data_IF_148882605189
#
_entry.id   IF_148882605189
#
_cell.length_a   1.000
_cell.length_b   1.000
_cell.length_c   1.000
_cell.angle_alpha   90.00
_cell.angle_beta   90.00
_cell.angle_gamma   90.00
#
_symmetry.space_group_name_H-M   'P 1'
#
loop_
_entity.id
_entity.type
_entity.pdbx_description
1 polymer ?
#
# COMPACT_ATOMS: atom_id res chain seq x y z
N UNK A 1 3.09 22.04 -7.14
CA UNK A 1 4.06 23.08 -6.42
C UNK A 1 5.01 22.91 -7.69
N UNK A 2 5.83 21.42 -8.13
CA UNK A 2 6.92 21.47 -8.36
C UNK A 2 6.67 21.00 -9.89
N UNK A 3 5.96 21.44 -10.60
CA UNK A 3 4.99 21.70 -12.48
C UNK A 3 4.85 20.39 -12.47
N UNK A 4 4.94 20.05 -13.72
CA UNK A 4 4.65 19.03 -14.90
C UNK A 4 5.58 17.61 -14.33
N UNK A 5 6.26 17.11 -13.67
CA UNK A 5 6.53 15.73 -13.59
C UNK A 5 5.84 15.07 -12.83
N UNK A 6 4.46 14.90 -12.70
CA UNK A 6 3.60 14.40 -11.85
C UNK A 6 3.57 12.96 -12.77
N UNK A 7 3.48 11.46 -12.36
CA UNK A 7 3.12 10.26 -13.04
C UNK A 7 1.33 10.37 -12.95
N UNK A 8 0.74 11.14 -12.39
CA UNK A 8 -0.32 10.97 -12.24
C UNK A 8 -1.31 12.19 -12.24
N UNK A 9 -2.27 12.12 -13.44
CA UNK A 9 -2.76 13.36 -13.96
C UNK A 9 -4.14 13.09 -13.74
N UNK A 10 -4.94 14.12 -13.34
CA UNK A 10 -6.55 14.30 -13.59
C UNK A 10 -6.59 14.29 -14.42
N UNK A 11 -7.64 13.63 -15.04
CA UNK A 11 -8.47 14.03 -16.52
C UNK A 11 -9.59 15.27 -16.02
N UNK A 12 -9.61 16.35 -16.87
CA UNK A 12 -10.58 17.62 -16.18
C UNK A 12 -12.12 17.22 -17.29
N UNK A 13 -12.33 16.49 -17.83
CA UNK A 13 -13.44 16.15 -18.61
C UNK A 13 -13.96 14.96 -17.57
N UNK A 14 -13.41 13.48 -17.19
CA UNK A 14 -13.86 12.52 -16.51
C UNK A 14 -13.70 12.74 -15.43
N UNK A 15 -12.76 13.50 -14.62
CA UNK A 15 -12.32 13.84 -13.26
C UNK A 15 -11.77 12.03 -12.47
N UNK A 16 -10.89 11.52 -13.86
CA UNK A 16 -10.11 10.22 -13.42
C UNK A 16 -8.76 10.75 -13.22
N UNK A 17 -8.40 9.83 -12.33
CA UNK A 17 -7.36 9.29 -12.04
C UNK A 17 -5.94 8.71 -12.88
N UNK A 18 -5.31 9.37 -13.63
CA UNK A 18 -4.52 8.87 -15.22
C UNK A 18 -3.39 8.61 -14.24
N UNK A 19 -2.74 7.57 -14.39
CA UNK A 19 -1.44 7.13 -14.43
C UNK A 19 -0.29 7.13 -15.57
N UNK A 20 0.50 7.67 -15.56
CA UNK A 20 1.72 7.69 -16.79
C UNK A 20 2.75 6.69 -16.47
N UNK A 21 2.77 5.92 -17.44
CA UNK A 21 4.14 5.12 -17.13
C UNK A 21 5.54 5.98 -17.12
N UNK A 22 6.72 6.43 -16.56
CA UNK A 22 7.69 7.28 -16.62
C UNK A 22 9.10 6.52 -16.14
N UNK A 23 9.77 6.27 -17.63
CA UNK A 23 11.04 5.64 -16.87
C UNK A 23 12.27 7.01 -17.07
N UNK A 24 12.42 6.80 -15.26
CA UNK A 24 13.03 7.83 -15.07
C UNK A 24 14.65 8.02 -14.89
N UNK A 25 14.99 6.00 -15.18
CA UNK A 25 16.13 4.98 -14.93
C UNK A 25 16.10 4.55 -15.48
N UNK A 26 17.44 4.63 -16.74
CA UNK A 26 17.44 3.68 -18.02
C UNK A 26 18.12 2.38 -17.53
N UNK A 27 18.20 1.30 -18.47
CA UNK A 27 18.85 0.34 -18.04
C UNK A 27 19.85 -0.15 -18.05
N UNK A 28 20.90 0.63 -17.75
CA UNK A 28 21.94 0.95 -17.88
C UNK A 28 22.61 1.49 -16.65
N UNK A 29 21.85 1.92 -15.89
CA UNK A 29 21.99 2.68 -14.52
C UNK A 29 21.60 1.67 -13.34
N UNK A 30 21.45 0.68 -13.25
CA UNK A 30 21.02 -0.08 -12.03
C UNK A 30 22.64 0.10 -11.41
N UNK A 31 23.98 -0.06 -11.59
CA UNK A 31 25.10 0.30 -10.94
C UNK A 31 25.40 1.36 -10.39
N UNK A 32 25.00 2.41 -11.11
CA UNK A 32 24.85 3.60 -10.64
C UNK A 32 23.97 4.00 -9.50
N UNK A 33 22.62 3.45 -9.54
CA UNK A 33 22.18 3.71 -8.61
C UNK A 33 22.36 3.03 -7.17
N UNK A 34 23.03 2.00 -7.19
CA UNK A 34 23.62 1.41 -6.09
C UNK A 34 24.78 2.19 -5.81
N UNK A 35 25.71 2.57 -6.43
CA UNK A 35 27.42 3.11 -6.33
C UNK A 35 26.94 4.38 -5.77
N UNK A 36 26.04 5.48 -6.22
CA UNK A 36 26.39 6.69 -6.97
C UNK A 36 24.76 7.14 -6.71
N UNK A 37 24.37 7.02 -5.58
CA UNK A 37 22.35 6.94 -5.10
C UNK A 37 22.37 8.98 -5.38
N UNK A 38 23.34 9.56 -4.49
CA UNK A 38 22.86 10.62 -4.44
C UNK A 38 22.64 11.55 -6.04
N UNK A 39 23.64 10.93 -6.65
CA UNK A 39 23.72 11.50 -7.75
C UNK A 39 22.62 11.05 -8.72
N UNK A 40 22.53 9.63 -8.70
CA UNK A 40 21.22 8.94 -9.31
C UNK A 40 19.98 9.26 -9.13
N UNK A 41 19.97 9.73 -8.05
CA UNK A 41 18.74 10.51 -7.06
C UNK A 41 18.25 11.93 -7.86
N UNK A 42 19.63 12.54 -8.07
CA UNK A 42 19.52 13.89 -8.58
C UNK A 42 18.92 13.97 -9.46
N UNK A 43 19.68 13.04 -10.69
CA UNK A 43 19.65 12.74 -12.15
C UNK A 43 18.26 12.41 -12.35
N UNK A 44 17.83 11.34 -11.87
CA UNK A 44 15.83 11.03 -11.66
C UNK A 44 15.13 12.21 -11.66
N UNK A 45 15.62 12.62 -10.21
CA UNK A 45 14.99 14.23 -10.44
C UNK A 45 14.84 15.03 -11.62
N UNK A 46 15.97 15.95 -12.25
CA UNK A 46 16.03 16.29 -12.91
C UNK A 46 15.21 16.09 -14.05
N UNK A 47 15.48 14.64 -14.47
CA UNK A 47 14.51 13.98 -15.81
C UNK A 47 12.80 14.10 -15.43
N UNK A 48 12.72 13.90 -14.25
CA UNK A 48 10.86 14.57 -13.96
C UNK A 48 10.61 15.83 -13.64
N UNK A 49 10.88 16.55 -13.35
CA UNK A 49 11.11 17.80 -13.65
C UNK A 49 12.12 18.65 -14.50
N UNK A 50 12.06 18.52 -15.92
CA UNK A 50 13.20 19.31 -16.71
C UNK A 50 13.36 20.83 -16.70
N UNK A 51 11.83 21.50 -16.59
CA UNK A 51 11.63 22.32 -16.31
C UNK A 51 11.79 23.35 -15.16
N UNK A 52 12.41 22.82 -14.04
CA UNK A 52 12.22 22.94 -12.94
C UNK A 52 13.62 23.96 -12.35
N UNK A 53 13.43 25.03 -12.24
CA UNK A 53 14.53 26.31 -12.29
C UNK A 53 14.94 26.01 -10.49
N UNK A 54 16.09 26.74 -10.18
CA UNK A 54 16.35 26.39 -8.59
C UNK A 54 15.52 27.34 -7.85
N UNK A 55 15.15 28.32 -8.08
CA UNK A 55 14.28 28.93 -7.43
C UNK A 55 12.73 28.22 -7.51
N UNK A 56 12.18 27.80 -8.20
CA UNK A 56 10.73 27.48 -8.11
C UNK A 56 11.09 26.28 -6.93
N UNK A 57 12.09 25.75 -7.06
CA UNK A 57 12.70 24.25 -6.43
C UNK A 57 12.36 24.83 -5.09
N UNK A 58 13.05 25.74 -4.65
CA UNK A 58 13.15 26.10 -3.14
C UNK A 58 11.89 26.44 -2.67
N UNK A 59 11.19 27.79 -3.46
CA UNK A 59 9.65 27.40 -3.26
C UNK A 59 8.71 26.25 -2.95
N UNK A 60 8.89 25.37 -4.18
CA UNK A 60 8.13 24.41 -3.62
C UNK A 60 8.29 23.16 -2.60
N UNK A 61 9.83 23.17 -2.36
CA UNK A 61 10.27 22.45 -1.81
C UNK A 61 10.02 23.14 0.23
N UNK A 62 10.14 24.50 0.19
CA UNK A 62 9.45 25.40 1.36
C UNK A 62 7.74 24.86 1.80
N UNK A 63 7.04 24.87 0.38
CA UNK A 63 5.62 24.60 0.51
C UNK A 63 5.25 23.01 1.10
N UNK A 64 5.99 22.10 0.61
CA UNK A 64 6.02 20.61 0.68
C UNK A 64 6.51 20.15 2.19
N UNK A 65 7.30 20.98 2.56
CA UNK A 65 7.61 20.99 4.13
C UNK A 65 6.45 21.81 5.10
N UNK A 66 5.94 22.54 4.94
CA UNK A 66 4.82 23.30 5.67
C UNK A 66 3.54 22.53 5.63
N UNK A 67 2.99 22.10 3.93
CA UNK A 67 2.23 21.17 4.23
C UNK A 67 2.72 19.76 4.60
N UNK A 68 3.55 19.31 5.01
CA UNK A 68 3.95 17.93 5.63
C UNK A 68 3.52 17.86 7.24
N UNK A 69 4.01 18.89 7.58
CA UNK A 69 4.23 19.91 9.11
C UNK A 69 3.05 20.02 9.30
N UNK A 70 1.75 20.47 8.64
CA UNK A 70 0.24 20.63 8.97
C UNK A 70 -0.32 19.04 8.55
N UNK A 71 -0.02 18.19 7.79
CA UNK A 71 -1.00 16.62 7.77
C UNK A 71 -0.46 16.09 8.84
N UNK A 72 0.83 16.25 9.60
CA UNK A 72 1.29 15.48 10.24
C UNK A 72 0.64 16.11 11.79
N UNK A 73 0.77 17.05 12.02
CA UNK A 73 -0.27 18.11 12.81
C UNK A 73 -1.83 17.37 13.20
N UNK A 74 -2.17 17.57 11.88
CA UNK A 74 -3.86 16.96 11.43
C UNK A 74 -3.92 15.29 11.65
N UNK A 75 -2.93 15.20 11.23
CA UNK A 75 -3.05 13.45 12.10
C UNK A 75 -2.93 12.91 13.39
N UNK A 76 -2.24 13.85 14.11
CA UNK A 76 -2.06 13.27 15.61
C UNK A 76 -3.30 13.75 15.91
N UNK A 77 -4.09 15.06 15.58
CA UNK A 77 -5.35 15.86 16.46
C UNK A 77 -6.26 14.21 16.40
N UNK A 78 -6.33 13.79 14.88
CA UNK A 78 -7.45 12.85 14.65
C UNK A 78 -7.19 11.62 15.43
N UNK A 79 -5.95 11.25 15.29
CA UNK A 79 -5.90 10.13 16.19
C UNK A 79 -5.76 10.28 17.76
N UNK A 80 -5.97 11.37 18.78
CA UNK A 80 -6.55 11.85 19.68
C UNK A 80 -7.69 11.57 20.19
N UNK A 81 -8.58 12.34 19.23
CA UNK A 81 -9.74 12.32 19.47
C UNK A 81 -10.49 10.98 19.10
N UNK A 82 -10.26 9.91 17.90
CA UNK A 82 -10.77 8.94 17.73
C UNK A 82 -10.74 8.00 19.49
N UNK A 83 -9.02 8.18 19.56
CA UNK A 83 -8.81 7.43 20.96
C UNK A 83 -9.57 7.59 22.17
N UNK A 84 -10.08 9.07 22.21
CA UNK A 84 -11.07 9.58 23.22
C UNK A 84 -12.82 9.14 22.82
N UNK A 85 -12.81 8.45 21.62
CA UNK A 85 -13.89 7.93 20.99
C UNK A 85 -14.24 6.04 21.06
N UNK A 86 -12.88 6.01 21.82
CA UNK A 86 -12.31 4.20 21.64
C UNK A 86 -12.48 3.42 19.96
N UNK A 87 -12.21 4.52 19.41
CA UNK A 87 -12.22 4.41 18.06
C UNK A 87 -10.54 4.28 17.55
N UNK A 88 -10.06 3.07 17.30
CA UNK A 88 -8.60 3.21 16.22
C UNK A 88 -8.50 3.65 15.03
N UNK A 89 -7.31 4.13 14.72
CA UNK A 89 -7.27 4.79 13.29
C UNK A 89 -6.98 3.97 12.42
N UNK A 90 -7.20 3.98 11.20
CA UNK A 90 -6.96 3.08 9.90
C UNK A 90 -5.42 3.30 9.51
N UNK A 91 -5.05 4.61 9.98
CA UNK A 91 -3.48 5.05 9.55
C UNK A 91 -2.63 3.98 10.66
N UNK A 92 -0.97 3.75 10.72
CA UNK A 92 -0.12 2.90 10.98
C UNK A 92 1.09 3.79 11.82
N UNK A 93 1.58 3.47 12.88
CA UNK A 93 2.37 4.12 13.51
C UNK A 93 3.78 4.23 13.54
N UNK A 94 4.37 2.95 12.45
CA UNK A 94 5.53 2.93 12.15
C UNK A 94 5.92 2.95 10.80
N UNK A 95 4.29 3.50 9.85
CA UNK A 95 4.48 4.17 8.67
C UNK A 95 4.39 3.14 7.45
N UNK A 96 4.38 3.49 6.45
CA UNK A 96 4.45 2.68 5.20
C UNK A 96 5.65 2.36 4.57
N UNK A 97 6.13 0.69 4.41
CA UNK A 97 7.40 0.25 3.76
C UNK A 97 6.39 -0.12 2.57
N UNK A 98 7.59 0.07 1.18
CA UNK A 98 7.29 -0.41 -0.09
C UNK A 98 8.52 -1.62 -0.20
N UNK A 99 7.94 -3.09 -0.66
CA UNK A 99 9.00 -4.23 -0.89
C UNK A 99 10.02 -3.40 -2.29
N UNK A 100 11.46 -3.51 -1.88
CA UNK A 100 11.91 -3.13 -2.88
C UNK A 100 12.04 -2.78 -4.52
N UNK A 101 11.39 -3.89 -5.14
CA UNK A 101 10.66 -4.53 -6.24
C UNK A 101 9.47 -3.50 -6.65
N UNK A 102 8.84 -3.05 -5.43
CA UNK A 102 7.63 -1.68 -6.05
C UNK A 102 8.10 -0.71 -6.65
N UNK A 103 8.93 -0.04 -6.33
CA UNK A 103 10.06 1.45 -6.59
C UNK A 103 10.49 1.33 -7.82
N UNK A 104 10.67 0.06 -8.68
CA UNK A 104 10.86 0.30 -9.81
C UNK A 104 10.20 0.26 -10.70
N UNK A 105 9.03 -0.14 -10.73
CA UNK A 105 7.63 -0.53 -11.71
C UNK A 105 6.94 1.04 -11.59
N UNK A 106 7.10 1.34 -10.44
CA UNK A 106 5.89 2.80 -9.97
C UNK A 106 6.85 4.05 -10.34
N UNK A 107 8.41 4.22 -9.63
CA UNK A 107 8.56 5.38 -9.68
C UNK A 107 10.15 5.54 -10.18
N UNK A 108 10.81 4.38 -10.98
CA UNK A 108 12.00 4.15 -12.02
C UNK A 108 12.08 4.01 -13.23
N UNK A 109 11.62 2.86 -13.57
CA UNK A 109 11.45 2.18 -14.52
C UNK A 109 10.53 2.18 -15.75
N UNK A 110 9.18 1.87 -14.49
CA UNK A 110 8.05 1.76 -15.07
C UNK A 110 7.94 0.10 -15.89
N UNK A 111 6.22 -0.26 -15.43
CA UNK A 111 5.81 -1.17 -15.85
C UNK A 111 6.17 -2.20 -17.16
N UNK A 112 6.43 -2.00 -18.00
CA UNK A 112 6.97 -1.88 -19.12
C UNK A 112 8.22 -2.48 -19.48
N UNK A 113 9.21 -1.27 -19.01
CA UNK A 113 10.72 -1.36 -18.77
C UNK A 113 11.21 -2.75 -18.33
N UNK A 114 10.35 -2.51 -16.60
CA UNK A 114 10.51 -3.74 -15.69
C UNK A 114 10.94 -4.85 -16.25
N UNK A 115 9.58 -5.07 -16.74
CA UNK A 115 9.49 -6.42 -17.36
C UNK A 115 10.21 -7.25 -18.55
N UNK A 116 11.10 -6.19 -18.97
CA UNK A 116 12.39 -6.36 -20.00
C UNK A 116 13.66 -7.00 -19.02
N UNK A 117 13.35 -5.94 -18.45
CA UNK A 117 15.14 -6.02 -16.97
C UNK A 117 14.89 -7.33 -16.07
N UNK A 118 13.93 -7.75 -15.75
CA UNK A 118 13.56 -8.97 -15.18
C UNK A 118 14.63 -10.21 -15.75
N UNK A 119 14.41 -10.08 -17.24
CA UNK A 119 15.13 -10.77 -18.21
C UNK A 119 16.80 -10.53 -18.65
N UNK A 120 16.96 -9.68 -18.90
CA UNK A 120 18.01 -8.98 -19.60
C UNK A 120 19.31 -8.15 -18.46
N UNK A 121 18.74 -7.56 -17.60
CA UNK A 121 19.69 -7.03 -16.26
C UNK A 121 19.45 -7.51 -15.20
N UNK A 122 19.16 -8.96 -14.71
CA UNK A 122 18.70 -9.73 -13.38
C UNK A 122 19.72 -9.28 -12.35
N UNK A 123 21.05 -9.56 -12.76
CA UNK A 123 21.94 -9.51 -12.22
C UNK A 123 21.92 -8.02 -11.27
N UNK A 124 22.15 -7.38 -12.25
CA UNK A 124 22.14 -5.58 -11.67
C UNK A 124 21.16 -5.24 -11.02
N UNK A 125 19.78 -6.26 -11.71
CA UNK A 125 18.49 -5.75 -10.86
C UNK A 125 18.87 -6.35 -9.18
N UNK A 126 18.67 -7.53 -9.25
CA UNK A 126 19.01 -8.26 -8.12
C UNK A 126 19.76 -7.24 -7.05
N UNK A 127 21.24 -6.87 -6.90
CA UNK A 127 22.35 -6.04 -6.37
C UNK A 127 21.44 -4.58 -5.63
N UNK A 128 20.77 -4.30 -6.77
CA UNK A 128 19.73 -3.29 -6.46
C UNK A 128 19.01 -3.40 -5.30
N UNK A 129 17.98 -4.31 -5.62
CA UNK A 129 17.29 -4.62 -4.26
C UNK A 129 17.84 -5.05 -3.31
N UNK A 130 18.53 -5.98 -3.40
CA UNK A 130 19.94 -6.02 -1.77
C UNK A 130 20.02 -4.75 -1.12
N UNK A 131 20.85 -3.74 -2.21
CA UNK A 131 21.45 -2.78 -1.62
C UNK A 131 20.34 -2.44 -0.61
N UNK A 132 18.57 -1.75 -1.31
CA UNK A 132 17.84 -1.26 -1.01
C UNK A 132 17.47 -1.97 0.47
N UNK A 133 17.25 -3.17 0.32
CA UNK A 133 16.56 -3.97 1.37
C UNK A 133 17.61 -3.78 2.60
N UNK A 134 18.90 -4.04 2.31
CA UNK A 134 19.90 -4.24 3.10
C UNK A 134 20.28 -2.69 3.90
N UNK A 135 20.50 -1.58 3.36
CA UNK A 135 20.68 -0.40 3.33
C UNK A 135 19.85 0.57 3.73
N UNK A 136 18.68 0.33 3.19
CA UNK A 136 17.31 1.37 3.51
C UNK A 136 16.23 0.82 4.38
N UNK A 137 15.71 -0.39 3.72
CA UNK A 137 14.00 -0.73 4.67
C UNK A 137 14.83 -1.79 5.51
N UNK A 138 15.43 -2.66 5.88
CA UNK A 138 15.59 -3.25 6.87
C UNK A 138 16.37 -2.23 8.28
N UNK A 139 17.25 -1.42 8.13
CA UNK A 139 17.35 -0.60 9.26
C UNK A 139 16.56 0.39 9.58
N UNK A 140 15.84 1.09 8.70
CA UNK A 140 14.38 1.36 8.67
C UNK A 140 13.69 1.11 9.68
N UNK A 141 13.01 -0.42 9.33
CA UNK A 141 12.10 -1.05 10.43
C UNK A 141 12.70 -1.44 11.56
N UNK A 142 14.32 -1.30 11.84
CA UNK A 142 14.86 -1.77 12.80
C UNK A 142 14.54 -0.83 14.07
N UNK A 143 15.49 0.46 13.26
CA UNK A 143 15.12 1.99 14.07
C UNK A 143 13.48 1.93 14.39
N UNK A 144 12.20 1.55 13.52
CA UNK A 144 11.15 2.18 13.86
C UNK A 144 10.44 1.21 15.37
N UNK A 145 10.72 -0.24 14.90
CA UNK A 145 10.74 -1.17 15.63
C UNK A 145 11.38 -1.03 17.44
N UNK A 146 12.51 -0.75 17.47
CA UNK A 146 12.93 -0.06 18.55
C UNK A 146 12.06 0.97 18.85
N UNK A 147 12.01 2.51 18.42
CA UNK A 147 11.09 3.73 18.71
C UNK A 147 9.69 3.21 19.16
N UNK A 148 9.39 2.01 18.94
CA UNK A 148 7.84 1.71 19.06
C UNK A 148 7.72 0.78 20.36
N UNK A 149 8.50 0.38 21.27
CA UNK A 149 9.16 -0.45 22.23
C UNK A 149 8.09 -0.28 23.56
N UNK A 150 7.16 -0.74 23.97
CA UNK A 150 7.03 0.04 25.30
C UNK A 150 5.75 1.13 25.20
N UNK A 151 5.44 1.19 23.10
CA UNK A 151 4.59 2.18 22.92
C UNK A 151 3.03 1.63 23.13
N UNK A 152 1.95 2.28 23.29
CA UNK A 152 0.27 1.88 23.29
C UNK A 152 0.38 1.79 21.78
N UNK A 153 -0.79 1.06 21.68
CA UNK A 153 -1.00 0.81 20.16
C UNK A 153 -2.68 1.69 20.37
N UNK A 154 -2.59 2.80 19.01
CA UNK A 154 -3.60 3.67 19.03
C UNK A 154 -4.08 3.51 17.71
N UNK A 155 -3.40 2.40 16.61
CA UNK A 155 -3.86 2.91 15.47
C UNK A 155 -3.89 1.02 14.91
N UNK A 156 -4.82 0.87 13.93
CA UNK A 156 -5.54 -0.64 13.47
C UNK A 156 -4.37 -1.76 13.28
N UNK A 157 -3.07 -1.13 12.97
CA UNK A 157 -1.57 -2.00 12.55
C UNK A 157 -0.55 -1.37 12.62
N UNK A 158 0.61 -1.71 12.93
CA UNK A 158 1.99 -1.18 13.49
C UNK A 158 1.95 -0.73 12.37
N UNK A 159 2.22 -1.01 10.81
CA UNK A 159 2.86 -1.07 10.06
C UNK A 159 1.96 -1.30 8.86
N UNK A 160 2.39 -0.38 7.42
CA UNK A 160 1.65 -0.81 6.12
C UNK A 160 2.17 -1.25 5.31
N UNK A 161 2.17 -1.97 3.95
CA UNK A 161 2.87 -2.56 3.19
C UNK A 161 1.43 -2.29 1.42
N UNK A 162 2.41 -1.22 0.52
CA UNK A 162 0.89 -1.38 -0.74
C UNK A 162 1.63 -2.77 -1.36
N UNK A 163 1.27 -3.37 -2.24
CA UNK A 163 1.41 -4.46 -3.26
C UNK A 163 0.75 -4.36 -4.41
N UNK A 164 1.68 -3.32 -5.45
CA UNK A 164 0.67 -2.81 -6.50
C UNK A 164 1.28 -4.00 -7.82
N UNK A 165 2.60 -4.26 -7.89
CA UNK A 165 3.17 -5.10 -9.00
C UNK A 165 3.15 -6.26 -8.74
N UNK A 166 2.44 -6.83 -7.21
CA UNK A 166 2.51 -8.36 -7.88
C UNK A 166 1.66 -8.74 -8.48
N UNK A 167 0.81 -8.55 -9.00
CA UNK A 167 -0.17 -8.63 -10.32
C UNK A 167 0.32 -8.94 -11.12
N UNK A 168 1.52 -8.32 -11.73
CA UNK A 168 2.33 -8.26 -13.15
C UNK A 168 3.05 -9.13 -13.37
N UNK A 169 3.63 -9.64 -12.54
CA UNK A 169 5.23 -10.75 -12.32
C UNK A 169 4.45 -12.21 -11.90
N UNK A 170 5.28 -13.08 -12.83
CA UNK A 170 4.93 -14.55 -12.77
C UNK A 170 5.53 -15.06 -11.47
N UNK A 171 5.02 -16.21 -11.00
CA UNK A 171 5.27 -17.30 -9.71
C UNK A 171 6.35 -16.90 -9.36
N UNK A 172 7.60 -17.44 -10.86
CA UNK A 172 9.41 -17.94 -11.14
C UNK A 172 9.92 -16.29 -10.60
N UNK A 173 9.36 -15.40 -11.19
CA UNK A 173 9.67 -13.49 -10.58
C UNK A 173 9.18 -13.43 -9.55
N UNK A 174 8.30 -13.59 -8.91
CA UNK A 174 7.91 -13.46 -7.43
C UNK A 174 8.88 -14.22 -6.16
N UNK A 175 9.06 -15.37 -6.58
CA UNK A 175 10.47 -16.22 -6.19
C UNK A 175 12.09 -15.52 -5.91
N UNK A 176 11.97 -14.59 -7.27
CA UNK A 176 13.14 -14.42 -7.29
C UNK A 176 13.26 -12.69 -6.66
N UNK A 177 12.70 -12.16 -7.02
CA UNK A 177 12.24 -10.56 -7.15
C UNK A 177 11.62 -10.05 -6.28
N UNK A 178 10.74 -10.83 -5.31
CA UNK A 178 9.72 -10.09 -4.47
C UNK A 178 9.49 -10.65 -3.02
N UNK A 179 9.26 -11.97 -3.24
CA UNK A 179 9.13 -13.04 -1.90
C UNK A 179 10.42 -12.97 -0.96
N UNK A 180 11.21 -13.10 -0.96
CA UNK A 180 12.71 -12.76 -0.09
C UNK A 180 12.35 -11.67 -0.09
N UNK A 181 12.58 -10.74 -0.49
CA UNK A 181 12.51 -9.20 0.27
C UNK A 181 11.21 -8.94 1.38
N UNK A 182 9.74 -9.34 1.02
CA UNK A 182 8.61 -9.11 1.82
C UNK A 182 8.51 -10.05 2.94
N UNK A 183 9.38 -11.38 2.76
CA UNK A 183 9.43 -12.01 3.76
C UNK A 183 10.27 -11.45 5.04
N UNK A 184 11.19 -11.42 4.50
CA UNK A 184 12.10 -10.83 5.70
C UNK A 184 11.38 -9.64 6.22
N UNK A 185 10.96 -8.72 5.79
CA UNK A 185 10.12 -7.84 6.29
C UNK A 185 9.25 -8.34 7.60
N UNK A 186 8.53 -8.85 6.63
CA UNK A 186 7.01 -9.65 7.34
C UNK A 186 7.85 -10.60 8.68
N UNK A 187 8.63 -11.01 8.37
CA UNK A 187 9.35 -11.85 9.98
C UNK A 187 9.98 -11.24 11.00
N UNK A 188 10.26 -9.90 10.73
CA UNK A 188 10.87 -8.86 11.59
C UNK A 188 9.40 -8.30 12.18
N UNK A 189 8.84 -8.52 11.45
CA UNK A 189 7.59 -7.12 12.26
C UNK A 189 6.75 -8.40 13.08
N UNK A 190 6.50 -9.83 12.35
CA UNK A 190 5.98 -10.93 13.09
C UNK A 190 6.64 -11.34 14.56
N UNK A 191 7.83 -11.06 14.42
CA UNK A 191 8.47 -11.83 15.72
C UNK A 191 9.02 -10.49 16.41
N UNK A 192 8.82 -9.17 16.70
CA UNK A 192 8.65 -8.35 17.19
C UNK A 192 7.02 -7.87 17.97
N UNK A 193 6.37 -9.04 17.59
CA UNK A 193 4.71 -9.27 18.45
C UNK A 193 4.10 -7.85 17.79
N UNK A 194 4.30 -7.34 16.65
CA UNK A 194 3.57 -6.59 15.54
C UNK A 194 2.69 -6.86 14.60
N UNK A 195 1.93 -6.03 14.45
CA UNK A 195 1.17 -5.76 13.12
C UNK A 195 1.20 -4.87 11.89
N UNK A 196 0.89 -5.87 10.67
CA UNK A 196 0.95 -5.44 9.60
C UNK A 196 -0.35 -5.40 8.64
N UNK A 197 -0.73 -4.21 7.92
CA UNK A 197 -2.05 -4.11 7.13
C UNK A 197 -1.02 -4.47 5.35
N UNK A 198 -1.58 -5.37 4.74
CA UNK A 198 -1.22 -5.26 3.14
C UNK A 198 -2.49 -4.80 2.52
N UNK A 199 -1.89 -3.86 1.77
CA UNK A 199 -2.74 -3.44 0.98
C UNK A 199 -2.91 -3.99 -0.51
N UNK A 200 -3.69 -4.45 -1.23
CA UNK A 200 -3.03 -5.69 -2.54
C UNK A 200 -4.10 -4.90 -3.80
N UNK A 201 -3.80 -4.35 -4.87
CA UNK A 201 -4.30 -4.09 -5.65
C UNK A 201 -5.19 -4.52 -6.77
N UNK A 202 -4.48 -6.09 -6.41
CA UNK A 202 -4.86 -7.54 -7.23
C UNK A 202 -4.69 -8.76 -6.59
N UNK A 203 -5.66 -9.53 -7.40
CA UNK A 203 -5.74 -11.12 -6.63
C UNK A 203 -4.70 -11.66 -5.88
N UNK A 204 -4.19 -11.66 -5.31
CA UNK A 204 -3.05 -12.35 -3.97
C UNK A 204 -3.38 -14.73 -4.54
N UNK A 205 -4.52 -14.55 -4.74
CA UNK A 205 -4.73 -16.12 -4.70
C UNK A 205 -3.22 -17.35 -5.20
N UNK A 206 -2.87 -16.83 -6.33
CA UNK A 206 -1.54 -17.42 -6.44
C UNK A 206 -0.76 -17.18 -5.55
N UNK A 207 -0.28 -16.77 -4.99
CA UNK A 207 0.65 -16.25 -3.82
C UNK A 207 0.10 -16.98 -2.54
N UNK A 208 -1.21 -16.99 -2.17
CA UNK A 208 -2.00 -17.44 -0.68
C UNK A 208 -0.79 -18.53 -0.26
N UNK A 209 -0.54 -19.18 -0.93
CA UNK A 209 0.41 -20.53 0.24
C UNK A 209 1.85 -19.67 0.48
N UNK A 210 2.33 -18.39 0.38
CA UNK A 210 3.34 -18.11 1.42
C UNK A 210 2.68 -17.43 2.63
N UNK A 211 1.57 -17.08 2.52
CA UNK A 211 0.93 -16.23 4.01
C UNK A 211 0.29 -17.68 4.99
N UNK A 212 0.44 -18.89 4.80
CA UNK A 212 -0.10 -19.91 5.56
C UNK A 212 0.22 -20.00 6.77
N UNK A 213 1.57 -20.25 6.80
CA UNK A 213 2.58 -20.46 7.90
C UNK A 213 2.81 -19.29 9.20
N UNK A 214 1.73 -17.82 8.73
CA UNK A 214 1.82 -16.51 9.63
C UNK A 214 1.25 -17.08 10.80
N UNK A 215 1.77 -16.47 11.91
CA UNK A 215 0.45 -16.58 13.11
C UNK A 215 -0.45 -15.96 13.29
N UNK A 216 -1.57 -16.31 13.61
CA UNK A 216 -2.93 -15.21 13.46
C UNK A 216 -2.70 -14.05 14.59
N UNK A 217 -3.27 -12.78 13.94
CA UNK A 217 -3.36 -11.27 14.93
C UNK A 217 -2.40 -10.79 14.49
N UNK A 218 -1.42 -10.99 13.32
CA UNK A 218 0.08 -10.37 12.55
C UNK A 218 -0.47 -9.39 11.65
N UNK A 219 -0.88 -10.30 10.51
CA UNK A 219 -1.48 -9.56 9.37
C UNK A 219 -2.67 -9.33 8.83
N UNK A 220 -3.02 -8.07 8.52
CA UNK A 220 -4.25 -7.99 7.97
C UNK A 220 -4.03 -7.67 6.27
N UNK A 221 -4.75 -8.15 5.55
CA UNK A 221 -4.78 -7.63 4.38
C UNK A 221 -6.21 -7.25 3.53
N UNK A 222 -5.86 -6.22 2.56
CA UNK A 222 -7.26 -5.26 2.43
C UNK A 222 -7.07 -5.90 0.84
N UNK A 223 -8.12 -6.61 0.42
CA UNK A 223 -8.33 -7.17 -0.41
C UNK A 223 -9.33 -6.56 -1.40
N UNK A 224 -8.66 -5.99 -2.98
CA UNK A 224 -9.49 -5.67 -3.80
C UNK A 224 -10.27 -6.67 -4.52
N UNK A 225 -9.75 -7.72 -5.04
CA UNK A 225 -10.35 -8.54 -6.27
C UNK A 225 -10.42 -10.01 -5.29
N UNK A 226 -10.26 -10.56 -4.34
CA UNK A 226 -9.84 -11.98 -4.42
C UNK A 226 -11.62 -12.30 -3.85
N UNK A 227 -11.99 -13.35 -3.81
CA UNK A 227 -13.21 -13.62 -3.30
C UNK A 227 -12.59 -13.99 -1.71
N UNK A 228 -13.12 -13.45 -0.60
CA UNK A 228 -12.73 -13.49 0.50
C UNK A 228 -12.82 -14.71 1.58
N UNK A 229 -14.31 -15.89 0.99
CA UNK A 229 -14.33 -16.60 1.20
C UNK A 229 -13.65 -17.99 0.77
N UNK A 230 -13.68 -17.75 -0.70
CA UNK A 230 -12.52 -18.96 -1.33
C UNK A 230 -11.18 -18.81 -1.02
N UNK A 231 -10.95 -17.17 -0.38
CA UNK A 231 -9.29 -17.18 0.34
C UNK A 231 -9.01 -17.23 1.94
N UNK A 232 -10.54 -17.34 2.24
CA UNK A 232 -10.06 -18.12 3.85
C UNK A 232 -10.03 -19.65 4.09
N UNK A 233 -10.57 -20.15 2.93
CA UNK A 233 -10.00 -21.46 2.88
C UNK A 233 -8.25 -22.08 3.25
N UNK A 234 -7.88 -20.95 1.69
CA UNK A 234 -6.41 -20.78 2.04
C UNK A 234 -5.79 -20.27 3.40
N UNK A 235 -6.41 -19.23 3.67
CA UNK A 235 -5.47 -18.61 5.03
C UNK A 235 -6.56 -18.38 5.91
N UNK A 236 -6.56 -19.54 6.84
CA UNK A 236 -7.42 -19.36 7.81
C UNK A 236 -6.81 -18.43 9.23
N UNK A 237 -5.43 -18.24 9.01
CA UNK A 237 -5.09 -17.37 9.57
C UNK A 237 -4.52 -15.89 9.86
N UNK A 238 -5.19 -15.42 8.70
CA UNK A 238 -4.76 -14.04 8.33
C UNK A 238 -6.35 -13.24 8.08
N UNK A 239 -6.37 -12.16 8.86
CA UNK A 239 -7.40 -10.90 8.80
C UNK A 239 -7.65 -10.53 7.53
N UNK A 240 -8.77 -10.91 7.23
CA UNK A 240 -8.99 -9.89 5.65
C UNK A 240 -9.95 -8.48 6.01
N UNK A 241 -9.25 -7.82 4.91
CA UNK A 241 -10.73 -6.45 5.31
C UNK A 241 -11.05 -6.36 3.85
N UNK A 242 -11.97 -4.94 3.80
CA UNK A 242 -12.61 -4.81 2.37
C UNK A 242 -13.89 -5.79 2.58
N UNK A 243 -14.29 -6.18 1.34
CA UNK A 243 -15.35 -6.60 1.08
C UNK A 243 -17.10 -5.64 0.01
N UNK A 244 -16.45 -4.53 0.19
CA UNK A 244 -17.66 -3.67 0.11
C UNK A 244 -16.75 -3.10 -1.21
N UNK A 245 -17.71 -3.73 -2.58
CA UNK A 245 -17.31 -3.20 -3.75
C UNK A 245 -17.59 -2.07 -4.02
N UNK A 246 -16.26 -1.24 -4.64
CA UNK A 246 -17.04 0.27 -4.96
C UNK A 246 -18.43 -0.56 -6.25
N UNK A 247 -18.44 -1.11 -7.19
CA UNK A 247 -19.35 -1.74 -8.20
C UNK A 247 -20.87 -1.69 -7.35
N UNK A 248 -20.64 -2.38 -6.03
CA UNK A 248 -21.83 -2.44 -4.85
C UNK A 248 -22.41 -1.18 -4.84
N UNK A 249 -21.58 -0.39 -4.21
CA UNK A 249 -22.08 0.86 -3.30
C UNK A 249 -22.36 1.98 -4.24
N UNK A 250 -21.68 1.83 -5.50
CA UNK A 250 -22.08 2.96 -6.36
C UNK A 250 -23.43 2.71 -7.08
N UNK A 251 -23.76 1.05 -7.52
CA UNK A 251 -24.93 0.81 -8.37
C UNK A 251 -25.59 0.11 -7.99
N UNK A 252 -25.49 -0.63 -6.84
CA UNK A 252 -26.40 -1.71 -6.33
C UNK A 252 -27.86 -0.62 -5.15
N UNK A 253 -28.56 -1.53 -4.83
CA UNK A 253 -29.29 -0.84 -3.54
C UNK A 253 -28.97 -0.96 -2.56
N UNK A 254 -29.57 0.02 -1.23
CA UNK A 254 -29.24 -0.26 -0.09
C UNK A 254 -29.10 -1.93 0.51
N UNK A 255 -30.41 -2.47 0.36
CA UNK A 255 -30.76 -3.78 0.24
C UNK A 255 -29.73 -4.73 -0.14
N UNK A 256 -29.32 -4.90 -1.26
CA UNK A 256 -28.10 -5.23 -1.83
C UNK A 256 -26.71 -5.74 -0.65
N UNK A 257 -26.34 -4.21 -0.82
CA UNK A 257 -25.32 -3.68 0.32
C UNK A 257 -25.52 -4.36 1.87
N UNK A 258 -26.63 -3.92 2.65
CA UNK A 258 -26.85 -4.81 3.35
C UNK A 258 -26.84 -5.90 3.48
N UNK A 259 -27.66 -7.23 2.54
CA UNK A 259 -27.24 -8.69 2.25
C UNK A 259 -26.18 -8.98 1.92
N UNK A 260 -24.71 -7.75 1.48
CA UNK A 260 -23.58 -8.29 1.38
C UNK A 260 -22.74 -8.53 2.69
N UNK A 261 -23.59 -7.61 3.31
CA UNK A 261 -22.79 -7.53 5.04
C UNK A 261 -22.91 -8.66 5.89
N UNK A 262 -24.62 -9.08 5.71
CA UNK A 262 -24.73 -10.17 6.41
C UNK A 262 -24.32 -11.58 5.67
N UNK A 263 -24.29 -11.64 4.45
CA UNK A 263 -23.35 -12.99 3.84
C UNK A 263 -21.72 -13.05 4.36
N UNK A 264 -20.87 -11.76 4.18
CA UNK A 264 -19.43 -11.60 4.37
C UNK A 264 -19.24 -11.75 6.02
N UNK A 265 -20.31 -11.43 6.86
CA UNK A 265 -20.43 -11.71 8.24
C UNK A 265 -20.55 -12.93 9.12
N UNK A 266 -21.65 -13.65 8.49
CA UNK A 266 -21.80 -15.04 8.44
C UNK A 266 -20.40 -16.10 7.42
N UNK A 267 -20.35 -15.68 6.71
CA UNK A 267 -18.39 -16.35 5.61
C UNK A 267 -17.52 -16.51 6.26
N UNK A 268 -17.19 -15.55 6.99
CA UNK A 268 -15.84 -14.54 7.39
C UNK A 268 -15.80 -15.04 9.46
N UNK A 269 -16.99 -14.72 9.86
CA UNK A 269 -16.73 -14.75 11.19
C UNK A 269 -15.67 -13.66 11.91
N UNK A 270 -14.63 -14.50 12.83
CA UNK A 270 -13.70 -13.83 13.54
C UNK A 270 -12.36 -13.84 12.22
N UNK A 271 -11.74 -12.85 12.67
CA UNK A 271 -10.33 -12.26 11.47
C UNK A 271 -11.22 -11.53 10.37
N UNK A 272 -12.21 -10.65 10.29
CA UNK A 272 -12.55 -9.65 9.12
C UNK A 272 -13.41 -8.49 9.83
N UNK A 273 -13.05 -7.63 8.80
CA UNK A 273 -13.05 -6.43 9.17
C UNK A 273 -13.47 -5.77 8.12
N UNK A 274 -15.01 -5.13 8.30
CA UNK A 274 -15.71 -4.64 7.02
C UNK A 274 -15.19 -3.63 6.72
N UNK A 275 -14.77 -3.73 5.06
CA UNK A 275 -14.76 -2.25 4.67
C UNK A 275 -14.97 -2.21 3.12
N UNK A 276 -14.14 -1.02 2.51
CA UNK A 276 -14.68 -0.74 0.93
C UNK A 276 -13.17 -1.42 0.68
N UNK A 277 -13.33 -2.19 -0.35
CA UNK A 277 -12.28 -3.19 -1.08
C UNK A 277 -11.29 -2.50 -1.73
N UNK A 278 -11.35 -1.12 -2.41
CA UNK A 278 -10.30 -0.07 -2.61
C UNK A 278 -10.45 1.07 -2.12
N UNK A 279 -9.80 1.85 -2.52
CA UNK A 279 -10.02 3.75 -2.50
C UNK A 279 -10.70 4.04 -2.70
N UNK A 280 -12.05 4.69 -2.67
CA UNK A 280 -13.08 4.97 -3.55
C UNK A 280 -12.53 6.63 -3.98
N UNK A 281 -11.94 6.43 -5.05
CA UNK A 281 -11.52 7.82 -5.82
C UNK A 281 -11.98 8.59 -6.83
N UNK A 282 -13.53 7.86 -7.31
CA UNK A 282 -14.50 8.59 -8.44
C UNK A 282 -15.89 9.18 -7.81
N UNK A 283 -16.15 10.39 -8.88
CA UNK A 283 -17.96 10.19 -7.98
C UNK A 283 -18.47 9.31 -8.78
N UNK A 284 -19.66 8.41 -7.97
CA UNK A 284 -20.25 7.96 -7.70
C UNK A 284 -19.70 6.20 -7.61
N UNK A 285 -18.37 6.13 -6.97
CA UNK A 285 -17.57 4.86 -6.38
C UNK A 285 -18.75 4.25 -5.43
N UNK A 286 -19.32 5.75 -4.69
CA UNK A 286 -20.35 5.01 -3.62
C UNK A 286 -21.68 5.55 -3.73
N UNK A 287 -23.00 5.77 -3.51
CA UNK A 287 -24.16 6.30 -3.36
C UNK A 287 -24.39 6.30 -1.63
N UNK A 288 -24.32 8.00 -1.62
CA UNK A 288 -24.99 7.88 0.22
C UNK A 288 -26.10 7.20 0.53
N UNK A 289 -26.74 7.17 0.32
CA UNK A 289 -28.04 6.18 0.96
C UNK A 289 -27.49 4.41 0.99
N UNK A 290 -26.16 3.92 0.10
CA UNK A 290 -26.19 2.59 0.18
C UNK A 290 -24.95 2.51 1.21
N UNK A 291 -24.60 4.07 1.74
CA UNK A 291 -23.15 3.92 2.72
C UNK A 291 -24.21 4.09 3.66
N UNK A 292 -25.47 5.21 3.74
CA UNK A 292 -25.95 5.02 5.12
C UNK A 292 -26.59 3.86 5.85
N UNK A 293 -26.92 2.62 5.17
CA UNK A 293 -27.80 1.77 5.02
C UNK A 293 -26.99 0.73 5.27
N UNK A 294 -25.80 0.36 4.85
CA UNK A 294 -24.36 -0.44 5.62
C UNK A 294 -24.19 -0.07 7.20
N UNK A 295 -23.74 1.26 7.24
CA UNK A 295 -23.39 1.94 8.72
C UNK A 295 -24.50 2.25 9.69
N UNK A 296 -25.54 2.14 9.19
CA UNK A 296 -27.31 1.52 9.70
C UNK A 296 -27.41 0.32 10.26
N UNK A 297 -26.89 -0.21 9.77
CA UNK A 297 -27.06 -1.77 9.78
C UNK A 297 -26.19 -2.74 10.97
N UNK A 298 -24.96 -2.10 10.82
CA UNK A 298 -23.66 -2.29 11.01
C UNK A 298 -23.69 -1.63 12.51
N UNK A 299 -23.86 -0.76 12.72
CA UNK A 299 -24.01 0.30 14.10
C UNK A 299 -25.02 -0.69 14.89
N UNK A 300 -26.51 -1.53 14.43
CA UNK A 300 -27.14 -2.27 15.08
C UNK A 300 -27.09 -3.46 14.92
N UNK A 301 -25.62 -4.32 14.43
CA UNK A 301 -25.77 -5.53 14.65
C UNK A 301 -24.96 -5.54 15.71
N UNK A 302 -25.44 -6.95 16.10
CA UNK A 302 -24.62 -7.22 17.63
C UNK A 302 -24.11 -8.73 17.22
N UNK A 303 -22.81 -8.80 17.50
CA UNK A 303 -22.35 -10.66 17.35
C UNK A 303 -22.89 -11.62 17.98
#
# INVERSE_FOLDING_TARGET
>A
AMGTGSHIMIDDVNESINFYDHVLMGQDEYPDYKNHRAEMNWKMFNRKYPNLDKRHFLDAFIKQQEASAFSGYMGRMMVEDYACLGVYDTDVAGGSVQVPFERFPKYYRGIKEISFDMRRKKSDMLDCLDYIQENEIIPGLKKTLAEMEGKEQLYMADFMIAMLAHGTISQKQWDIFYWPYLKEYLDLIVAAGKTVVIYLENSIMRFAEYFQDYPKGHIIMILELDDLVELRKKLPNICFAGGMTAALLGNGTPEQCVDRVKYLANELGDGFILSQDKMMAFRNDCRRENLEAVCEYVNNFRW
#
